data_IF_705726673719
#
_entry.id   IF_705726673719
#
_cell.length_a   1.000
_cell.length_b   1.000
_cell.length_c   1.000
_cell.angle_alpha   90.00
_cell.angle_beta   90.00
_cell.angle_gamma   90.00
#
_symmetry.space_group_name_H-M   'P 1'
#
loop_
_entity.id
_entity.type
_entity.pdbx_description
1 polymer ?
#
# COMPACT_ATOMS: atom_id res chain seq x y z
N UNK A 1 8.04 -5.26 -11.32
CA UNK A 1 8.18 -6.89 -10.75
C UNK A 1 8.85 -7.42 -11.27
N UNK A 2 8.38 -8.08 -12.51
CA UNK A 2 8.65 -8.70 -13.50
C UNK A 2 10.33 -8.89 -14.75
N UNK A 3 10.71 -8.17 -13.77
CA UNK A 3 12.02 -7.91 -14.54
C UNK A 3 13.36 -8.07 -14.05
N UNK A 4 13.00 -8.49 -12.60
CA UNK A 4 14.39 -8.69 -11.54
C UNK A 4 13.47 -10.32 -10.87
N UNK A 5 13.71 -10.95 -11.73
CA UNK A 5 12.75 -12.63 -11.04
C UNK A 5 14.23 -13.20 -11.46
N UNK A 6 14.52 -14.12 -10.33
CA UNK A 6 15.61 -15.17 -10.59
C UNK A 6 15.05 -17.00 -11.53
N UNK A 7 15.50 -17.35 -12.23
CA UNK A 7 15.27 -18.02 -13.33
C UNK A 7 14.32 -19.13 -13.04
N UNK A 8 14.07 -19.11 -11.84
CA UNK A 8 13.46 -20.17 -11.35
C UNK A 8 11.99 -19.72 -10.02
N UNK A 9 11.58 -18.07 -10.49
CA UNK A 9 10.66 -17.78 -9.80
C UNK A 9 9.56 -16.63 -10.37
N UNK A 10 8.58 -17.18 -9.74
CA UNK A 10 7.23 -16.73 -10.33
C UNK A 10 6.85 -16.25 -9.37
N UNK A 11 5.58 -15.21 -9.94
CA UNK A 11 4.59 -14.44 -8.54
C UNK A 11 3.15 -15.40 -8.62
N UNK A 12 3.24 -15.60 -7.68
CA UNK A 12 1.92 -16.20 -6.77
C UNK A 12 0.87 -15.41 -6.37
N UNK A 13 1.39 -13.82 -6.19
CA UNK A 13 0.11 -13.57 -5.74
C UNK A 13 1.02 -11.64 -6.10
N UNK A 14 0.05 -10.72 -6.62
CA UNK A 14 0.71 -9.47 -6.68
C UNK A 14 -0.62 -8.49 -5.96
N UNK A 15 -0.57 -7.39 -4.98
CA UNK A 15 -1.39 -7.00 -4.13
C UNK A 15 -1.09 -5.61 -4.51
N UNK A 16 -2.27 -4.98 -4.49
CA UNK A 16 -1.58 -3.12 -4.99
C UNK A 16 -2.18 -2.46 -3.64
N UNK A 17 -1.54 -0.99 -3.34
CA UNK A 17 -1.97 -0.39 -2.19
C UNK A 17 -3.96 0.28 -2.83
N UNK A 18 -4.35 0.24 -1.32
CA UNK A 18 -6.14 0.48 -1.66
C UNK A 18 -6.25 1.65 -2.04
N UNK A 19 -7.33 1.94 -2.99
CA UNK A 19 -8.19 3.44 -3.61
C UNK A 19 -8.07 4.59 -2.22
N UNK A 20 -8.43 4.00 -1.06
CA UNK A 20 -9.05 5.09 0.29
C UNK A 20 -7.97 5.81 0.28
N UNK A 21 -6.66 5.85 -0.05
CA UNK A 21 -5.44 6.89 0.30
C UNK A 21 -6.54 8.01 -0.92
N UNK A 22 -6.58 8.17 -1.81
CA UNK A 22 -7.81 8.84 -2.67
C UNK A 22 -8.81 9.62 -1.77
N UNK A 23 -9.43 9.44 -0.73
CA UNK A 23 -10.34 9.45 -0.08
C UNK A 23 -9.85 10.68 0.89
N UNK A 24 -8.96 11.41 1.41
CA UNK A 24 -8.16 12.55 1.99
C UNK A 24 -8.74 13.33 1.04
N UNK A 25 -7.36 13.24 -0.22
CA UNK A 25 -7.09 14.17 -1.09
C UNK A 25 -8.63 14.53 -1.98
N UNK A 26 -9.47 13.87 -2.04
CA UNK A 26 -10.64 14.15 -2.59
C UNK A 26 -11.39 14.50 -1.47
N UNK A 27 -11.78 14.73 -0.18
CA UNK A 27 -12.41 15.56 0.48
C UNK A 27 -11.91 16.71 0.73
N UNK A 28 -10.43 17.25 0.45
CA UNK A 28 -9.84 18.59 0.56
C UNK A 28 -10.46 19.01 -1.04
N UNK A 29 -10.55 18.71 -1.78
CA UNK A 29 -11.08 19.39 -3.45
C UNK A 29 -12.53 19.68 -2.82
N UNK A 30 -13.36 18.55 -2.99
CA UNK A 30 -14.52 19.47 -2.36
C UNK A 30 -15.02 20.48 -1.50
N UNK A 31 -13.99 20.56 -0.34
CA UNK A 31 -14.42 21.55 0.27
C UNK A 31 -13.65 23.12 -0.23
N UNK A 32 -12.55 22.63 -1.21
CA UNK A 32 -11.68 23.31 -1.91
C UNK A 32 -12.87 24.49 -2.99
N UNK A 33 -14.09 23.01 -3.77
CA UNK A 33 -15.13 23.58 -4.66
C UNK A 33 -15.96 24.42 -3.70
N UNK A 34 -16.41 23.44 -2.88
CA UNK A 34 -17.74 24.53 -1.98
C UNK A 34 -17.08 26.09 -1.60
N UNK A 35 -15.87 26.10 -1.27
CA UNK A 35 -16.17 27.22 -0.55
C UNK A 35 -15.41 28.39 -1.24
N UNK A 36 -15.41 28.41 -3.32
CA UNK A 36 -15.72 29.11 -4.54
C UNK A 36 -16.64 29.68 -3.96
N UNK A 37 -17.87 29.21 -3.57
CA UNK A 37 -18.96 30.33 -3.53
C UNK A 37 -18.82 31.11 -2.41
N UNK A 38 -17.98 31.53 -1.60
CA UNK A 38 -17.55 32.16 -0.51
C UNK A 38 -16.53 32.99 -1.00
N UNK A 39 -15.73 32.66 -1.47
CA UNK A 39 -13.94 33.39 -1.37
C UNK A 39 -13.18 32.95 -2.75
N UNK A 40 -13.00 33.23 -4.35
CA UNK A 40 -12.34 32.70 -4.73
C UNK A 40 -10.79 32.28 -4.49
N UNK A 41 -9.81 33.71 -3.59
CA UNK A 41 -8.53 33.49 -3.64
C UNK A 41 -8.05 31.68 -2.78
N UNK A 42 -9.31 31.78 -1.44
CA UNK A 42 -8.86 31.38 -0.44
C UNK A 42 -9.35 29.89 -1.41
N UNK A 43 -10.23 29.67 -1.80
CA UNK A 43 -10.92 28.14 -3.00
C UNK A 43 -9.82 27.48 -3.34
N UNK A 44 -9.70 28.69 -4.30
CA UNK A 44 -8.24 28.31 -5.17
C UNK A 44 -7.11 27.95 -4.49
N UNK A 45 -6.34 28.45 -3.45
CA UNK A 45 -5.66 27.66 -3.16
C UNK A 45 -5.76 26.88 -2.25
N UNK A 46 -6.98 26.33 -1.67
CA UNK A 46 -7.38 25.05 -1.10
C UNK A 46 -7.71 24.03 -2.02
N UNK A 47 -7.85 24.22 -3.02
CA UNK A 47 -8.44 23.70 -3.98
C UNK A 47 -7.13 22.88 -4.49
N UNK A 48 -6.13 23.70 -5.08
CA UNK A 48 -4.51 23.55 -5.42
C UNK A 48 -4.03 22.75 -4.40
N UNK A 49 -3.77 22.72 -2.72
CA UNK A 49 -3.44 22.16 -2.14
C UNK A 49 -4.06 20.14 -2.05
N UNK A 50 -5.51 20.62 -2.18
CA UNK A 50 -6.04 19.21 -2.46
C UNK A 50 -5.70 18.48 -3.92
N UNK A 51 -5.52 19.20 -5.08
CA UNK A 51 -4.71 18.79 -5.96
C UNK A 51 -3.63 18.25 -6.21
N UNK A 52 -2.67 18.65 -5.30
CA UNK A 52 -1.31 18.66 -5.18
C UNK A 52 -1.07 17.24 -4.31
N UNK A 53 -2.22 17.17 -3.41
CA UNK A 53 -1.84 15.76 -2.35
C UNK A 53 -2.79 14.92 -3.09
N UNK A 54 -3.61 14.91 -4.20
CA UNK A 54 -4.28 14.01 -4.48
C UNK A 54 -3.08 13.23 -5.94
N UNK A 55 -2.28 14.16 -6.83
CA UNK A 55 -1.15 13.72 -7.12
C UNK A 55 -0.08 12.68 -6.75
N UNK A 56 0.13 13.40 -5.73
CA UNK A 56 1.20 12.68 -4.65
C UNK A 56 0.38 11.47 -4.13
N UNK A 57 -1.23 11.42 -4.10
CA UNK A 57 -1.43 10.32 -3.45
C UNK A 57 -1.59 8.71 -4.56
N UNK A 58 -1.88 9.63 -5.88
CA UNK A 58 -1.93 9.05 -7.29
C UNK A 58 -0.69 8.35 -7.33
N UNK A 59 0.52 8.70 -7.34
CA UNK A 59 1.75 8.31 -7.84
C UNK A 59 2.38 7.25 -6.90
N UNK A 60 2.14 7.54 -5.41
CA UNK A 60 1.95 6.49 -4.55
C UNK A 60 1.37 5.73 -4.52
N UNK A 61 -0.07 5.37 -5.09
CA UNK A 61 -0.86 4.37 -5.52
C UNK A 61 -0.18 3.89 -6.75
N UNK A 62 -0.04 4.51 -7.57
CA UNK A 62 0.58 3.55 -8.62
C UNK A 62 2.31 2.91 -8.54
N UNK A 63 3.33 3.69 -7.89
CA UNK A 63 4.37 3.25 -7.39
C UNK A 63 4.58 2.04 -6.49
N UNK A 64 3.44 1.38 -5.76
CA UNK A 64 3.13 0.70 -4.72
C UNK A 64 3.12 -0.45 -5.62
N UNK A 65 4.04 -1.43 -5.06
CA UNK A 65 4.04 -2.96 -5.89
C UNK A 65 4.04 -3.70 -4.58
N UNK A 66 2.71 -4.81 -4.22
CA UNK A 66 3.39 -6.09 -3.23
C UNK A 66 2.89 -7.29 -4.11
N UNK A 67 4.40 -8.05 -3.81
CA UNK A 67 3.88 -9.47 -4.30
C UNK A 67 4.44 -10.40 -3.68
N UNK A 68 4.17 -11.51 -4.05
CA UNK A 68 4.70 -13.02 -3.14
C UNK A 68 4.92 -13.91 -4.37
N UNK A 69 6.35 -14.31 -4.22
CA UNK A 69 6.87 -15.14 -4.88
C UNK A 69 7.08 -16.50 -4.44
N UNK A 70 7.34 -17.73 -5.26
CA UNK A 70 7.74 -18.92 -4.86
C UNK A 70 8.97 -19.14 -3.81
N UNK A 71 10.19 -18.01 -3.24
CA UNK A 71 10.98 -17.91 -3.04
C UNK A 71 10.77 -16.40 -1.61
N UNK A 72 10.59 -15.46 -2.39
CA UNK A 72 10.02 -14.54 -1.35
C UNK A 72 9.22 -13.32 -0.76
N UNK A 73 8.83 -12.90 -0.29
CA UNK A 73 8.02 -11.61 -0.53
C UNK A 73 8.64 -10.05 -0.72
N UNK A 74 8.12 -9.64 -1.38
CA UNK A 74 8.88 -8.51 -2.22
C UNK A 74 7.47 -7.21 -2.13
N UNK A 75 8.03 -6.04 -1.61
CA UNK A 75 7.35 -4.85 -0.93
C UNK A 75 7.66 -4.16 -1.31
N UNK A 76 7.39 -3.00 -2.37
CA UNK A 76 7.72 -1.43 -2.53
C UNK A 76 6.97 -0.93 -2.41
N UNK A 77 7.10 0.47 -1.75
CA UNK A 77 6.12 1.23 -1.39
C UNK A 77 6.52 2.61 -1.64
N UNK A 78 5.78 3.71 -1.61
CA UNK A 78 6.03 4.92 -1.76
C UNK A 78 6.54 5.65 -3.23
N UNK A 79 6.48 6.93 -3.40
CA UNK A 79 7.39 7.90 -4.51
C UNK A 79 8.30 8.39 -4.13
N UNK A 80 8.34 9.42 -3.17
CA UNK A 80 9.48 10.50 -2.68
C UNK A 80 10.64 9.60 -1.79
N UNK A 81 9.88 8.68 -0.60
CA UNK A 81 10.68 7.95 -0.20
C UNK A 81 10.06 6.25 -0.09
N UNK A 82 10.91 5.71 -1.54
CA UNK A 82 10.46 4.43 -1.44
C UNK A 82 11.02 3.55 -0.18
N UNK A 83 10.33 2.74 0.29
CA UNK A 83 10.51 1.63 0.83
C UNK A 83 10.77 0.75 0.44
N UNK A 84 11.53 -0.58 0.00
CA UNK A 84 11.47 -1.89 -0.35
C UNK A 84 11.82 -3.11 0.57
N UNK A 85 11.00 -4.22 0.61
CA UNK A 85 11.54 -4.50 1.56
C UNK A 85 11.34 -5.91 0.37
N UNK A 86 12.63 -7.25 0.30
CA UNK A 86 12.47 -8.28 0.20
C UNK A 86 13.16 -9.47 1.27
N UNK A 87 12.22 -10.31 1.03
CA UNK A 87 12.11 -11.12 2.69
C UNK A 87 11.95 -12.93 2.62
N UNK A 88 13.22 -13.52 2.50
CA UNK A 88 13.10 -14.93 1.87
C UNK A 88 12.01 -15.54 2.75
N UNK A 89 10.84 -16.20 2.04
CA UNK A 89 9.87 -16.80 2.74
C UNK A 89 10.38 -17.78 3.88
N UNK A 90 11.21 -18.39 3.82
CA UNK A 90 11.75 -19.20 5.07
C UNK A 90 13.06 -18.08 6.38
N UNK A 91 12.72 -16.72 5.95
CA UNK A 91 13.05 -16.01 6.84
C UNK A 91 11.88 -15.17 7.33
N UNK A 92 10.47 -15.82 7.08
CA UNK A 92 9.30 -15.00 7.50
C UNK A 92 9.08 -15.61 9.03
N UNK A 93 9.37 -14.71 9.82
CA UNK A 93 8.31 -15.83 11.31
C UNK A 93 7.08 -15.64 11.77
N UNK A 94 7.04 -14.09 11.60
CA UNK A 94 5.56 -13.67 11.74
C UNK A 94 5.00 -12.86 10.28
N UNK A 95 3.59 -13.06 10.68
CA UNK A 95 3.02 -12.09 10.09
C UNK A 95 1.96 -12.17 10.69
N UNK A 96 1.18 -10.38 10.96
CA UNK A 96 0.53 -9.82 11.63
C UNK A 96 -0.09 -9.12 11.27
N UNK A 97 -1.53 -8.98 10.52
CA UNK A 97 -2.42 -8.33 10.03
C UNK A 97 -3.71 -7.60 10.81
N UNK A 98 -3.81 -6.71 10.42
CA UNK A 98 -4.25 -5.69 11.26
C UNK A 98 -5.57 -4.92 10.70
N UNK A 99 -6.88 -5.75 10.52
CA UNK A 99 -7.88 -4.53 10.23
C UNK A 99 -9.32 -4.20 11.04
N UNK A 100 -8.92 -3.31 10.42
CA UNK A 100 -10.01 -2.31 11.02
C UNK A 100 -11.34 -2.69 10.95
N UNK A 101 -12.70 -2.14 11.40
CA UNK A 101 -14.02 -2.86 11.20
C UNK A 101 -14.09 -2.67 9.66
N UNK A 102 -13.91 -0.58 9.27
CA UNK A 102 -14.31 -0.39 8.33
C UNK A 102 -13.26 -1.04 6.92
N UNK A 103 -11.59 -1.30 7.56
CA UNK A 103 -11.08 -2.31 6.67
C UNK A 103 -11.31 -3.31 6.73
N UNK A 104 -12.11 -4.37 7.57
CA UNK A 104 -13.02 -5.32 6.37
C UNK A 104 -14.04 -5.48 5.34
N UNK A 105 -14.86 -4.48 5.90
CA UNK A 105 -15.84 -4.27 4.92
C UNK A 105 -15.43 -4.03 3.36
N UNK A 106 -14.48 -2.77 3.34
CA UNK A 106 -13.64 -2.42 2.55
C UNK A 106 -12.48 -2.93 1.16
N UNK A 107 -11.80 -4.01 2.78
CA UNK A 107 -11.07 -4.76 2.23
C UNK A 107 -9.47 -4.18 2.52
N UNK A 108 -8.83 -3.36 3.40
CA UNK A 108 -7.91 -3.07 3.55
C UNK A 108 -7.53 -3.27 4.65
N UNK A 109 -5.89 -3.22 4.90
CA UNK A 109 -5.96 -3.06 6.08
C UNK A 109 -3.91 -3.28 6.44
N UNK A 110 -3.12 -3.36 7.53
CA UNK A 110 -1.78 -2.91 8.03
C UNK A 110 -1.52 -3.95 7.92
N UNK A 111 -0.38 -4.44 7.21
CA UNK A 111 0.10 -6.10 7.55
C UNK A 111 1.83 -5.66 8.51
N UNK A 112 1.85 -6.65 9.00
CA UNK A 112 3.57 -6.60 10.07
C UNK A 112 4.38 -7.57 9.36
N UNK A 113 4.97 -7.49 8.60
CA UNK A 113 6.45 -8.51 8.48
C UNK A 113 7.17 -8.29 9.89
N UNK A 114 7.32 -9.87 10.07
CA UNK A 114 8.88 -10.47 11.21
C UNK A 114 9.71 -11.08 10.34
N UNK A 115 11.02 -10.42 10.39
CA UNK A 115 11.60 -11.36 9.40
C UNK A 115 13.08 -11.91 10.44
N UNK A 116 13.65 -12.93 10.39
CA UNK A 116 14.47 -13.54 10.93
C UNK A 116 15.78 -12.41 11.45
N UNK A 117 16.68 -11.90 12.51
CA UNK A 117 17.49 -11.05 12.94
C UNK A 117 16.72 -9.46 13.38
N UNK A 118 15.31 -9.87 13.68
CA UNK A 118 14.80 -8.78 14.28
C UNK A 118 14.38 -7.35 13.23
N UNK A 119 13.97 -7.87 11.78
CA UNK A 119 13.75 -7.18 10.73
C UNK A 119 12.20 -7.05 11.08
N UNK A 120 11.53 -5.58 11.57
CA UNK A 120 10.32 -5.64 12.03
C UNK A 120 9.74 -4.53 10.93
N UNK A 121 9.17 -4.72 9.92
CA UNK A 121 8.48 -3.51 9.36
C UNK A 121 6.69 -3.95 9.10
N UNK A 122 6.64 -2.63 9.04
CA UNK A 122 4.89 -2.55 9.31
C UNK A 122 4.50 -1.98 7.56
N UNK A 123 3.45 -2.14 6.79
CA UNK A 123 2.87 -1.09 5.86
C UNK A 123 1.63 -1.23 6.04
N UNK A 124 1.18 0.02 5.65
CA UNK A 124 -0.23 -0.03 5.92
C UNK A 124 -0.82 0.39 4.68
N UNK A 125 -2.49 0.36 4.41
CA UNK A 125 -3.28 0.47 3.52
C UNK A 125 -3.07 -0.78 2.46
N UNK A 126 -2.85 -1.68 2.94
CA UNK A 126 -2.72 -2.53 1.76
C UNK A 126 -3.89 -3.29 1.35
N UNK A 127 -4.16 -3.91 0.28
CA UNK A 127 -5.53 -3.86 -0.30
C UNK A 127 -5.53 -5.97 -0.05
N UNK A 128 -6.57 -6.09 0.42
CA UNK A 128 -7.39 -7.48 1.32
C UNK A 128 -5.75 -8.58 1.41
N UNK A 129 -5.50 -7.89 2.53
CA UNK A 129 -3.99 -8.35 3.34
C UNK A 129 -4.61 -9.55 4.02
N UNK A 130 -5.26 -9.90 3.94
CA UNK A 130 -5.62 -11.64 4.89
C UNK A 130 -5.49 -12.68 3.68
N UNK A 131 -5.72 -12.18 2.26
CA UNK A 131 -5.71 -13.14 1.14
C UNK A 131 -3.95 -13.01 1.42
N UNK A 132 -3.02 -11.89 1.19
CA UNK A 132 -1.57 -11.91 1.21
C UNK A 132 -1.22 -12.94 2.34
N UNK A 133 -1.76 -13.12 3.24
CA UNK A 133 -1.23 -14.16 4.80
C UNK A 133 -1.32 -15.19 4.05
N UNK A 134 -2.55 -15.25 3.73
CA UNK A 134 -3.07 -16.99 3.58
C UNK A 134 -2.16 -17.16 1.99
N UNK A 135 -1.56 -16.67 1.25
CA UNK A 135 -0.87 -17.20 0.10
C UNK A 135 0.41 -17.14 0.82
N UNK A 136 1.24 -16.41 1.69
CA UNK A 136 2.73 -16.60 1.97
C UNK A 136 2.08 -17.85 2.74
N UNK A 137 1.46 -18.09 3.82
CA UNK A 137 1.34 -20.03 4.52
C UNK A 137 1.40 -20.90 3.81
N UNK A 138 0.89 -21.07 2.76
CA UNK A 138 0.40 -21.97 2.00
C UNK A 138 1.51 -22.15 0.74
N UNK A 139 2.62 -21.06 0.86
CA UNK A 139 4.19 -21.63 0.36
C UNK A 139 5.22 -22.08 1.19
N UNK A 140 5.23 -21.77 2.34
CA UNK A 140 6.02 -21.83 3.43
C UNK A 140 5.32 -23.67 4.11
N UNK A 141 4.22 -24.58 3.83
CA UNK A 141 4.84 -25.63 4.11
C UNK A 141 5.06 -26.52 2.95
#
# INVERSE_FOLDING_TARGET
MESNLLPDEEIIYKATLHWKIFWKSSFIVLVGIFCLAVQAILAGAVTGIGLALALRAFIDYKSSEFGVTTKRVIIKVGFLRRRTLELLLRQVEAISVEQSVLGRTFGFGSLTLTGTGGVCEVFHNISAPLEFRRRIHGQAT
#
